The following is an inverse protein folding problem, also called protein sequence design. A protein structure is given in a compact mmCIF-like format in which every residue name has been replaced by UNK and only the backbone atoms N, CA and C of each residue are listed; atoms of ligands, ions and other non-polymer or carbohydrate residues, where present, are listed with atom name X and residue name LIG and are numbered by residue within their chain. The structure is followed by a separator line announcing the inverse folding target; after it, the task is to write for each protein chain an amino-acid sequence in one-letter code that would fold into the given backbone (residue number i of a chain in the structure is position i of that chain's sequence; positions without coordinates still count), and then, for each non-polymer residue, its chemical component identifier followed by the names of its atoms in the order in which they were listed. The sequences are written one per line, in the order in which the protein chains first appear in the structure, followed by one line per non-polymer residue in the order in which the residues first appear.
data_IF_956256352833
#
_entry.id   IF_956256352833
#
_cell.length_a   1.000
_cell.length_b   1.000
_cell.length_c   1.000
_cell.angle_alpha   90.00
_cell.angle_beta   90.00
_cell.angle_gamma   90.00
#
_symmetry.space_group_name_H-M   'P 1'
#
loop_
_entity.id
_entity.type
_entity.pdbx_description
1 polymer ?
#
# COMPACT_ATOMS: atom_id res chain seq x y z
N UNK A 1 38.16 7.75 14.45
CA UNK A 1 37.58 7.74 13.30
C UNK A 1 36.31 7.07 12.93
N UNK A 2 35.26 7.62 12.84
CA UNK A 2 33.57 7.71 13.11
C UNK A 2 33.81 6.41 11.49
N UNK A 3 33.63 5.31 11.94
CA UNK A 3 33.57 4.70 10.23
C UNK A 3 31.93 4.13 10.39
N UNK A 4 31.60 4.75 8.81
CA UNK A 4 30.59 5.10 8.18
C UNK A 4 29.73 3.58 8.09
N UNK A 5 28.39 3.41 8.27
CA UNK A 5 27.79 2.35 7.99
C UNK A 5 27.36 2.11 6.38
N UNK A 6 27.70 1.05 5.81
CA UNK A 6 27.32 0.88 4.15
C UNK A 6 26.31 1.00 3.80
N UNK A 7 26.28 1.39 2.57
CA UNK A 7 25.04 1.57 1.72
C UNK A 7 24.35 0.08 1.59
N UNK A 8 22.94 -0.23 0.51
CA UNK A 8 23.03 -1.38 -0.12
C UNK A 8 21.80 -0.25 -1.26
N UNK A 9 22.19 -0.32 -2.45
CA UNK A 9 21.67 0.15 -3.22
C UNK A 9 21.06 -0.29 -4.65
N UNK A 10 19.88 -0.49 -4.71
CA UNK A 10 19.07 -1.30 -6.09
C UNK A 10 18.85 -0.43 -6.52
N UNK A 11 18.85 0.52 -6.86
CA UNK A 11 17.39 1.84 -7.68
C UNK A 11 17.75 1.42 -9.34
N UNK A 12 18.94 0.60 -9.75
CA UNK A 12 19.74 0.45 -11.09
C UNK A 12 19.26 -0.57 -11.17
N UNK A 13 18.83 -1.36 -10.22
CA UNK A 13 18.68 -2.92 -11.00
C UNK A 13 16.91 -3.41 -11.75
N UNK A 14 17.31 -4.15 -12.71
CA UNK A 14 16.03 -4.84 -13.48
C UNK A 14 15.64 -5.76 -12.37
N UNK A 15 14.38 -6.13 -12.85
CA UNK A 15 13.57 -7.43 -12.47
C UNK A 15 14.18 -8.48 -12.15
N UNK A 16 15.59 -8.73 -13.15
CA UNK A 16 15.49 -10.32 -13.43
C UNK A 16 17.32 -9.66 -13.20
N UNK A 17 18.40 -9.07 -12.52
CA UNK A 17 19.29 -8.47 -11.67
C UNK A 17 19.65 -9.17 -10.84
N UNK A 18 19.30 -10.38 -10.28
CA UNK A 18 19.20 -11.29 -8.90
C UNK A 18 20.56 -11.32 -8.50
N UNK A 19 21.19 -12.13 -9.43
CA UNK A 19 22.62 -12.12 -9.21
C UNK A 19 23.72 -10.92 -8.73
N UNK A 20 23.47 -9.97 -9.70
CA UNK A 20 23.76 -8.64 -9.01
C UNK A 20 23.42 -7.81 -8.20
N UNK A 21 22.10 -8.25 -7.57
CA UNK A 21 21.57 -8.00 -6.34
C UNK A 21 22.39 -8.86 -5.16
N UNK A 22 22.42 -10.11 -5.35
CA UNK A 22 23.20 -10.72 -4.62
C UNK A 22 24.74 -10.63 -4.09
N UNK A 23 25.89 -10.28 -5.09
CA UNK A 23 26.92 -9.64 -5.19
C UNK A 23 27.39 -8.41 -4.29
N UNK A 24 26.42 -7.31 -4.59
CA UNK A 24 26.12 -6.01 -3.91
C UNK A 24 25.58 -6.34 -2.16
N UNK A 25 24.83 -7.39 -2.27
CA UNK A 25 24.59 -8.18 -0.60
C UNK A 25 25.87 -8.50 0.00
N UNK A 26 26.50 -9.38 -0.87
CA UNK A 26 27.72 -10.08 -0.06
C UNK A 26 28.52 -9.22 0.53
N UNK A 27 29.00 -8.08 -0.72
CA UNK A 27 29.85 -6.86 -0.26
C UNK A 27 29.34 -6.09 1.17
N UNK A 28 28.10 -5.67 0.75
CA UNK A 28 27.74 -4.74 2.15
C UNK A 28 27.70 -5.77 3.46
N UNK A 29 27.11 -7.01 3.37
CA UNK A 29 27.24 -7.93 4.73
C UNK A 29 28.48 -8.00 5.16
N UNK A 30 29.23 -7.97 3.92
CA UNK A 30 31.11 -8.63 4.55
C UNK A 30 31.67 -6.92 4.78
N UNK A 31 31.20 -6.03 4.60
CA UNK A 31 31.80 -4.78 5.10
C UNK A 31 30.59 -4.11 6.51
N UNK A 32 29.42 -4.58 6.45
CA UNK A 32 29.01 -4.69 7.71
C UNK A 32 29.06 -5.65 9.28
N UNK A 33 29.57 -6.63 8.38
CA UNK A 33 30.06 -7.48 9.77
C UNK A 33 31.33 -6.97 10.36
N UNK A 34 32.43 -6.44 9.34
CA UNK A 34 33.43 -5.95 9.70
C UNK A 34 33.48 -4.87 10.66
N UNK A 35 32.67 -4.03 10.53
CA UNK A 35 32.13 -3.04 11.11
C UNK A 35 31.61 -2.93 12.88
N UNK A 36 30.75 -4.26 12.59
CA UNK A 36 30.78 -4.72 13.56
C UNK A 36 31.36 -5.87 15.18
N UNK A 37 32.40 -6.34 13.93
CA UNK A 37 33.46 -6.93 14.75
C UNK A 37 34.12 -5.65 15.52
N UNK A 38 34.80 -4.88 15.01
CA UNK A 38 35.44 -4.06 15.15
C UNK A 38 34.69 -2.88 16.68
N UNK A 39 33.29 -3.35 17.01
CA UNK A 39 33.22 -2.77 18.34
C UNK A 39 31.98 -1.36 18.04
N UNK A 40 31.65 -0.94 16.64
CA UNK A 40 31.57 0.57 16.73
C UNK A 40 30.07 0.88 16.48
N UNK A 41 29.30 -0.44 16.33
CA UNK A 41 27.75 -0.78 16.32
C UNK A 41 27.12 -1.91 17.07
N UNK A 42 26.06 -1.58 17.45
CA UNK A 42 25.27 -2.70 18.14
C UNK A 42 24.11 -2.72 18.03
N UNK A 43 22.80 -3.43 18.37
CA UNK A 43 21.94 -3.69 18.22
C UNK A 43 21.32 -3.51 19.88
N UNK A 44 20.22 -2.10 19.98
CA UNK A 44 19.73 -1.78 21.07
C UNK A 44 18.65 -2.80 21.45
N UNK A 45 17.46 -2.52 22.37
CA UNK A 45 16.48 -3.21 22.77
C UNK A 45 15.67 -3.91 21.85
N UNK A 46 15.12 -2.43 20.79
CA UNK A 46 14.10 -2.65 20.46
C UNK A 46 14.50 -3.34 18.77
N UNK A 47 15.93 -3.85 19.20
CA UNK A 47 16.85 -3.92 17.50
C UNK A 47 17.32 -3.83 16.78
N UNK A 48 17.30 -2.23 17.04
CA UNK A 48 17.94 -1.49 15.94
C UNK A 48 19.29 -1.46 16.07
N UNK A 49 20.20 -0.95 14.69
CA UNK A 49 21.32 -0.64 14.62
C UNK A 49 22.09 0.51 15.10
N UNK A 50 22.89 0.86 16.09
CA UNK A 50 23.53 1.89 16.95
C UNK A 50 24.64 2.10 16.99
N UNK A 51 25.27 3.41 16.61
CA UNK A 51 26.53 3.40 16.70
C UNK A 51 27.06 3.76 18.19
N UNK A 52 27.71 2.83 18.73
CA UNK A 52 28.34 2.54 20.29
C UNK A 52 29.17 3.96 20.34
N UNK A 53 29.49 4.92 19.93
CA UNK A 53 29.45 6.03 20.47
C UNK A 53 28.84 6.88 20.62
N UNK A 54 27.66 7.36 19.53
CA UNK A 54 26.78 8.06 20.19
C UNK A 54 24.99 8.19 20.07
N UNK A 55 25.27 6.76 19.96
CA UNK A 55 23.91 6.27 20.49
C UNK A 55 22.64 6.58 19.02
N UNK A 56 23.41 6.84 18.01
CA UNK A 56 22.58 7.08 16.43
C UNK A 56 21.75 5.90 15.61
N UNK A 57 20.77 6.08 15.23
CA UNK A 57 20.75 5.50 14.34
C UNK A 57 21.23 5.38 13.11
N UNK A 58 21.89 3.59 12.55
CA UNK A 58 21.75 3.55 11.49
C UNK A 58 21.27 2.47 10.57
N UNK A 59 21.53 2.77 9.41
CA UNK A 59 20.86 1.77 8.92
C UNK A 59 20.55 2.43 6.97
N UNK A 60 20.22 1.52 6.34
CA UNK A 60 19.70 2.18 4.76
C UNK A 60 18.62 3.33 4.95
N UNK A 61 18.39 3.52 5.54
CA UNK A 61 17.68 4.46 5.67
C UNK A 61 17.13 4.88 7.09
N UNK A 62 18.49 6.01 7.03
CA UNK A 62 19.00 6.58 8.56
C UNK A 62 17.82 7.63 8.88
N UNK A 63 16.94 8.52 8.23
CA UNK A 63 15.83 8.83 8.74
C UNK A 63 14.70 8.48 9.18
N UNK A 64 14.65 7.28 9.24
CA UNK A 64 13.78 6.53 9.85
C UNK A 64 13.65 7.52 11.22
N UNK A 65 11.94 7.57 10.98
CA UNK A 65 11.84 7.86 13.04
C UNK A 65 11.29 6.15 13.92
N UNK A 66 12.25 6.66 14.68
CA UNK A 66 11.61 5.91 15.94
C UNK A 66 10.14 5.50 15.98
N UNK A 67 9.88 4.11 16.49
CA UNK A 67 8.73 3.77 17.29
C UNK A 67 8.11 5.19 18.25
N UNK A 68 9.00 5.32 19.55
CA UNK A 68 9.06 6.49 20.46
C UNK A 68 8.51 7.42 19.39
N UNK A 69 9.43 7.88 19.19
CA UNK A 69 8.92 9.43 18.26
C UNK A 69 7.05 9.59 17.87
N UNK A 70 7.11 8.54 17.29
CA UNK A 70 5.56 7.97 16.66
C UNK A 70 4.49 7.70 18.17
N UNK A 71 4.90 7.74 18.70
CA UNK A 71 4.07 7.27 20.43
C UNK A 71 3.74 8.70 21.25
N UNK A 72 4.02 9.79 20.58
CA UNK A 72 4.05 11.31 20.68
C UNK A 72 3.20 11.68 19.71
N UNK A 73 2.91 10.81 18.60
CA UNK A 73 1.79 10.89 17.46
C UNK A 73 0.62 11.49 18.40
N UNK A 74 -0.08 13.09 18.07
CA UNK A 74 -1.50 13.04 18.31
C UNK A 74 -2.40 12.57 16.56
N UNK A 75 -3.79 12.27 17.45
CA UNK A 75 -4.24 11.42 16.25
C UNK A 75 -5.02 13.14 15.57
N UNK A 76 -5.12 12.22 14.08
CA UNK A 76 -5.51 13.43 13.01
C UNK A 76 -6.46 14.61 13.51
N UNK A 77 -7.54 13.82 14.14
CA UNK A 77 -8.51 14.39 14.44
C UNK A 77 -8.55 15.46 15.13
N UNK A 78 -7.45 15.72 16.03
CA UNK A 78 -6.79 16.52 16.73
C UNK A 78 -5.93 17.56 16.24
N UNK A 79 -4.76 16.96 15.75
CA UNK A 79 -4.06 17.85 14.92
C UNK A 79 -5.12 18.56 13.38
N UNK A 80 -5.68 18.18 13.03
CA UNK A 80 -6.66 18.52 11.63
C UNK A 80 -7.96 18.27 11.47
N UNK A 81 -8.83 19.09 12.53
CA UNK A 81 -10.02 18.96 12.48
C UNK A 81 -10.86 18.80 11.27
N UNK A 82 -10.81 20.17 10.70
CA UNK A 82 -11.20 20.17 9.21
C UNK A 82 -11.14 19.51 8.16
N UNK A 83 -10.00 19.02 7.82
CA UNK A 83 -9.75 17.76 7.15
C UNK A 83 -9.74 16.35 7.46
N UNK A 84 -10.19 16.26 8.94
CA UNK A 84 -10.55 15.04 9.47
C UNK A 84 -12.02 14.70 8.77
N UNK A 85 -12.69 15.93 9.35
CA UNK A 85 -14.69 16.16 8.85
C UNK A 85 -14.36 16.04 7.62
N UNK A 86 -13.56 16.56 6.67
CA UNK A 86 -13.92 16.56 4.96
C UNK A 86 -13.69 15.02 4.67
N UNK A 87 -12.73 14.29 5.17
CA UNK A 87 -12.71 12.81 5.12
C UNK A 87 -13.74 12.04 5.36
N UNK A 88 -14.50 12.53 6.32
CA UNK A 88 -15.45 11.15 7.21
C UNK A 88 -16.59 11.80 6.19
N UNK A 89 -16.70 13.08 5.70
CA UNK A 89 -18.06 12.89 4.61
C UNK A 89 -18.33 12.26 3.27
N UNK A 90 -16.96 12.20 2.69
CA UNK A 90 -16.71 11.15 1.30
C UNK A 90 -15.98 10.11 1.28
N UNK A 91 -17.11 9.26 2.27
CA UNK A 91 -17.23 7.49 1.66
C UNK A 91 -18.32 7.49 0.52
N UNK A 92 -17.53 7.13 -0.03
CA UNK A 92 -18.00 6.82 -1.36
C UNK A 92 -18.69 7.36 -2.78
N UNK A 93 -19.00 7.21 -3.84
CA UNK A 93 -19.54 7.97 -4.96
C UNK A 93 -20.86 8.70 -4.83
N UNK A 94 -21.01 10.07 -4.88
CA UNK A 94 -22.40 10.45 -4.73
C UNK A 94 -23.23 9.63 -5.47
N UNK A 95 -24.23 9.71 -4.37
CA UNK A 95 -25.69 9.02 -4.25
C UNK A 95 -26.34 9.54 -5.56
N UNK A 96 -26.50 8.74 -6.65
CA UNK A 96 -27.76 9.07 -8.13
C UNK A 96 -29.01 9.55 -6.92
N UNK A 97 -29.59 10.83 -8.16
CA UNK A 97 -31.02 10.73 -7.56
C UNK A 97 -31.96 10.25 -7.57
N UNK A 98 -31.63 9.36 -8.76
CA UNK A 98 -32.65 8.15 -8.72
C UNK A 98 -32.10 6.82 -9.04
N UNK A 99 -31.49 5.73 -8.30
CA UNK A 99 -30.96 4.55 -8.84
C UNK A 99 -32.12 3.67 -9.21
N UNK A 100 -31.36 2.72 -10.10
CA UNK A 100 -32.49 2.06 -10.95
C UNK A 100 -32.82 0.58 -8.97
N UNK A 101 -33.59 0.18 -9.29
CA UNK A 101 -33.89 -0.69 -8.12
C UNK A 101 -33.44 -1.81 -8.41
N UNK A 102 -32.64 -3.06 -7.59
CA UNK A 102 -32.24 -4.14 -7.57
C UNK A 102 -33.36 -4.66 -7.42
N UNK A 103 -33.28 -5.65 -8.22
CA UNK A 103 -34.86 -6.90 -7.74
C UNK A 103 -34.23 -8.12 -8.56
N UNK A 104 -34.25 -8.82 -7.57
CA UNK A 104 -34.05 -10.40 -7.87
C UNK A 104 -35.22 -11.29 -8.55
N UNK A 105 -35.18 -11.50 -9.99
CA UNK A 105 -36.47 -11.79 -10.65
C UNK A 105 -35.87 -12.69 -12.01
N UNK A 106 -36.79 -14.27 -11.40
CA UNK A 106 -36.77 -15.69 -11.96
C UNK A 106 -37.63 -15.29 -13.22
N UNK A 107 -36.33 -15.97 -14.47
CA UNK A 107 -37.24 -15.41 -16.21
C UNK A 107 -36.54 -17.00 -16.67
N UNK A 108 -37.11 -17.19 -17.21
CA UNK A 108 -37.57 -18.57 -18.11
C UNK A 108 -35.93 -18.82 -18.85
N UNK A 109 -35.26 -19.65 -18.90
CA UNK A 109 -33.72 -20.08 -19.53
C UNK A 109 -33.74 -19.71 -20.77
N UNK A 110 -34.99 -20.20 -21.50
CA UNK A 110 -34.88 -20.01 -22.90
C UNK A 110 -34.56 -18.30 -23.33
N UNK A 111 -35.65 -17.57 -22.56
CA UNK A 111 -36.18 -16.06 -22.56
C UNK A 111 -34.87 -15.23 -22.38
N UNK A 112 -33.80 -16.01 -21.26
CA UNK A 112 -32.78 -15.09 -21.16
C UNK A 112 -31.58 -15.30 -22.17
N UNK A 113 -31.83 -16.99 -22.70
CA UNK A 113 -30.57 -17.27 -23.70
C UNK A 113 -31.07 -16.71 -25.06
N UNK A 114 -32.16 -15.77 -25.23
CA UNK A 114 -32.25 -15.03 -26.75
C UNK A 114 -31.85 -13.62 -26.33
N UNK A 115 -32.30 -13.05 -24.89
CA UNK A 115 -31.99 -11.65 -24.50
C UNK A 115 -30.10 -11.77 -24.91
N UNK A 116 -28.95 -12.78 -24.01
CA UNK A 116 -27.88 -12.84 -24.20
C UNK A 116 -27.17 -13.08 -25.91
N UNK A 117 -28.41 -13.61 -26.65
CA UNK A 117 -27.69 -13.33 -27.86
C UNK A 117 -27.92 -12.09 -28.70
N UNK A 118 -28.59 -11.77 -28.01
CA UNK A 118 -28.77 -10.10 -28.63
C UNK A 118 -27.40 -8.70 -28.51
N UNK A 119 -26.28 -9.21 -28.00
CA UNK A 119 -25.23 -8.53 -27.78
C UNK A 119 -25.03 -8.07 -26.27
N UNK A 120 -23.92 -7.29 -26.07
CA UNK A 120 -23.49 -6.72 -24.80
C UNK A 120 -23.76 -6.00 -23.68
N UNK A 121 -25.12 -5.33 -24.51
CA UNK A 121 -26.09 -4.34 -23.66
C UNK A 121 -27.75 -5.49 -23.69
N UNK A 122 -28.07 -6.30 -23.63
CA UNK A 122 -28.94 -7.06 -23.82
C UNK A 122 -29.58 -6.59 -22.48
N UNK A 123 -29.07 -6.61 -21.29
CA UNK A 123 -29.90 -6.28 -19.87
C UNK A 123 -30.27 -5.23 -19.98
N UNK A 124 -29.79 -4.04 -20.70
CA UNK A 124 -30.48 -2.90 -21.46
C UNK A 124 -31.72 -2.78 -21.19
N UNK A 125 -31.82 -3.69 -22.89
CA UNK A 125 -32.95 -3.86 -24.20
C UNK A 125 -33.64 -4.36 -23.59
N UNK A 126 -33.60 -5.23 -22.41
CA UNK A 126 -34.73 -6.16 -21.87
C UNK A 126 -35.03 -5.29 -20.58
N UNK A 127 -34.61 -4.11 -20.26
CA UNK A 127 -34.85 -3.03 -19.38
C UNK A 127 -36.69 -2.55 -19.93
N UNK A 128 -35.59 -1.96 -21.30
CA UNK A 128 -36.52 -1.10 -22.02
C UNK A 128 -37.70 -1.53 -22.21
N UNK A 129 -37.65 -3.17 -23.00
CA UNK A 129 -38.81 -3.81 -23.20
C UNK A 129 -39.78 -4.47 -22.06
N UNK A 130 -39.44 -4.21 -20.79
CA UNK A 130 -40.02 -4.26 -19.61
C UNK A 130 -40.49 -2.61 -19.32
N UNK A 131 -39.81 -1.76 -19.10
CA UNK A 131 -40.62 0.02 -19.01
C UNK A 131 -41.88 0.13 -20.30
N UNK A 132 -41.52 -0.47 -21.58
CA UNK A 132 -42.52 -0.12 -22.21
C UNK A 132 -43.78 -1.11 -22.52
N UNK A 133 -43.18 -2.43 -21.98
CA UNK A 133 -44.97 -3.39 -21.36
C UNK A 133 -45.61 -2.59 -19.47
N UNK A 134 -45.05 -1.75 -18.98
CA UNK A 134 -45.59 -1.37 -18.21
C UNK A 134 -47.16 -0.79 -18.35
N UNK A 135 -47.81 -1.18 -17.17
CA UNK A 135 -48.91 -0.29 -17.12
C UNK A 135 -49.33 0.21 -17.04
#
# INVERSE_FOLDING_TARGET
MTSKWPAFITKDLGPDDDDEMMRRWEVYNREMKALIAKGGFHQDADGWWVETATGKLVGPDPEIERPDEIREGKPLKEVLPDLHEAIKRSRGRPRKKNPKAAVTLRIDPRTLDRWERSGDDWRSRMAGAIENAAP
#
